data_IF_714782098334
#
_entry.id   IF_714782098334
#
_cell.length_a   1.000
_cell.length_b   1.000
_cell.length_c   1.000
_cell.angle_alpha   90.00
_cell.angle_beta   90.00
_cell.angle_gamma   90.00
#
_symmetry.space_group_name_H-M   'P 1'
#
loop_
_entity.id
_entity.type
_entity.pdbx_description
1 polymer ?
#
# COMPACT_ATOMS: atom_id res chain seq x y z
N UNK A 1 32.29 -23.86 11.89
CA UNK A 1 32.23 -23.65 12.87
C UNK A 1 31.36 -23.31 13.99
N UNK A 2 31.25 -24.20 15.03
CA UNK A 2 29.60 -23.37 15.81
C UNK A 2 30.08 -22.11 16.28
N UNK A 3 29.39 -21.14 15.93
CA UNK A 3 29.47 -19.57 16.38
C UNK A 3 28.83 -19.40 17.89
N UNK A 4 28.83 -20.86 18.21
CA UNK A 4 29.23 -20.59 19.92
C UNK A 4 30.54 -20.60 20.67
N UNK A 5 31.25 -20.71 19.91
CA UNK A 5 32.92 -20.34 20.42
C UNK A 5 33.06 -18.98 20.40
N UNK A 6 32.35 -18.21 20.11
CA UNK A 6 32.54 -16.47 19.85
C UNK A 6 32.22 -16.13 21.51
N UNK A 7 31.94 -16.89 22.18
CA UNK A 7 32.02 -16.51 23.99
C UNK A 7 33.87 -15.97 24.21
N UNK A 8 34.34 -16.90 23.57
CA UNK A 8 35.71 -16.55 23.56
C UNK A 8 36.51 -15.52 22.87
N UNK A 9 35.60 -14.49 22.40
CA UNK A 9 36.01 -14.02 21.31
C UNK A 9 37.10 -12.63 22.18
N UNK A 10 36.71 -12.33 23.17
CA UNK A 10 37.52 -11.32 23.87
C UNK A 10 38.71 -11.15 24.03
N UNK A 11 38.79 -12.56 24.79
CA UNK A 11 39.96 -13.33 25.22
C UNK A 11 41.12 -13.50 23.98
N UNK A 12 40.75 -14.53 23.01
CA UNK A 12 41.41 -14.43 22.14
C UNK A 12 41.80 -13.31 21.04
N UNK A 13 41.16 -12.05 21.15
CA UNK A 13 41.46 -10.65 20.79
C UNK A 13 42.53 -10.36 21.37
N UNK A 14 42.68 -10.52 22.67
CA UNK A 14 44.17 -9.98 22.95
C UNK A 14 45.21 -10.59 23.09
N UNK A 15 44.79 -12.18 22.55
CA UNK A 15 46.21 -12.75 21.81
C UNK A 15 46.87 -12.29 20.56
N UNK A 16 45.54 -12.28 20.00
CA UNK A 16 45.93 -11.81 18.41
C UNK A 16 46.67 -10.44 18.62
N UNK A 17 46.33 -9.53 18.96
CA UNK A 17 46.68 -8.02 19.19
C UNK A 17 48.62 -8.27 19.95
N UNK A 18 48.30 -9.36 20.69
CA UNK A 18 50.23 -9.66 21.36
C UNK A 18 50.45 -10.12 19.86
N UNK A 19 50.43 -11.37 19.40
CA UNK A 19 50.90 -11.90 18.56
C UNK A 19 51.24 -10.72 16.74
N UNK A 20 50.38 -10.07 17.13
CA UNK A 20 51.00 -9.45 15.87
C UNK A 20 51.46 -8.00 15.76
N UNK A 21 52.01 -7.51 17.56
CA UNK A 21 52.36 -6.50 18.08
C UNK A 21 53.80 -7.28 17.92
N UNK A 22 54.05 -8.20 18.44
CA UNK A 22 55.43 -9.15 18.36
C UNK A 22 55.78 -9.16 17.42
N UNK A 23 55.08 -10.12 16.61
CA UNK A 23 55.33 -9.93 14.80
C UNK A 23 55.67 -8.65 14.15
N UNK A 24 55.31 -7.42 14.52
CA UNK A 24 55.35 -6.08 13.32
C UNK A 24 56.87 -5.52 14.11
N UNK A 25 56.95 -5.48 15.54
CA UNK A 25 57.93 -4.63 16.40
C UNK A 25 59.03 -5.66 16.73
N UNK A 26 59.55 -4.45 17.07
CA UNK A 26 61.27 -5.25 17.86
C UNK A 26 61.31 -5.81 19.00
N UNK A 27 60.32 -5.06 19.63
CA UNK A 27 59.72 -6.03 20.89
C UNK A 27 59.21 -7.40 21.36
N UNK A 28 59.50 -7.94 21.43
CA UNK A 28 59.09 -9.48 21.37
C UNK A 28 58.18 -9.54 23.17
N UNK A 29 58.00 -9.10 23.76
CA UNK A 29 57.40 -8.89 25.17
C UNK A 29 56.29 -7.92 25.06
N UNK A 30 55.23 -8.67 25.45
CA UNK A 30 54.15 -7.83 25.04
C UNK A 30 52.66 -8.76 26.23
N UNK A 31 52.59 -7.86 27.29
CA UNK A 31 51.73 -8.40 28.09
C UNK A 31 50.16 -8.08 28.29
N UNK A 32 49.28 -8.89 28.36
CA UNK A 32 47.71 -8.45 28.35
C UNK A 32 47.30 -9.00 29.38
N UNK A 33 46.75 -7.38 30.04
CA UNK A 33 46.15 -7.30 31.77
C UNK A 33 46.73 -5.93 32.25
N UNK A 34 46.64 -6.26 33.71
CA UNK A 34 47.45 -5.04 34.75
C UNK A 34 48.38 -4.87 34.65
N UNK A 35 49.15 -3.72 34.46
CA UNK A 35 50.55 -3.03 34.38
C UNK A 35 51.41 -3.95 35.05
N UNK A 36 50.62 -4.22 36.20
CA UNK A 36 51.55 -5.26 37.40
C UNK A 36 51.95 -6.60 36.80
N UNK A 37 51.47 -7.01 35.62
CA UNK A 37 51.96 -8.35 34.93
C UNK A 37 52.84 -7.92 33.87
N UNK A 38 52.84 -6.70 33.71
CA UNK A 38 53.92 -6.52 32.91
C UNK A 38 55.33 -6.56 33.40
N UNK A 39 55.45 -5.30 34.57
CA UNK A 39 56.86 -5.67 35.73
C UNK A 39 57.39 -6.96 35.68
N UNK A 40 56.22 -7.96 36.23
CA UNK A 40 56.58 -9.62 36.05
C UNK A 40 57.27 -10.40 34.69
N UNK A 41 57.33 -9.51 33.76
CA UNK A 41 57.77 -10.36 32.33
C UNK A 41 59.19 -10.07 31.76
N UNK A 42 60.33 -9.66 33.30
CA UNK A 42 61.43 -9.52 32.98
C UNK A 42 62.04 -7.94 32.74
N UNK A 43 63.33 -7.83 33.05
CA UNK A 43 63.92 -7.12 32.37
C UNK A 43 64.19 -6.72 30.76
N UNK A 44 64.11 -5.70 29.91
CA UNK A 44 63.71 -5.20 28.80
C UNK A 44 62.74 -4.44 28.20
N UNK A 45 62.72 -4.05 26.73
CA UNK A 45 61.36 -3.00 25.89
C UNK A 45 60.29 -4.50 26.38
N UNK A 46 59.09 -3.50 26.43
CA UNK A 46 57.97 -3.67 26.42
C UNK A 46 56.70 -3.27 26.23
N UNK A 47 55.66 -4.00 25.37
CA UNK A 47 54.19 -3.37 25.75
C UNK A 47 53.09 -3.78 26.79
N UNK A 48 52.34 -3.03 27.17
CA UNK A 48 51.29 -3.69 28.25
C UNK A 48 49.71 -3.04 27.35
N UNK A 49 49.33 -4.24 26.65
CA UNK A 49 47.68 -4.38 26.77
C UNK A 49 46.87 -4.31 27.95
N UNK A 50 46.36 -3.43 28.29
CA UNK A 50 44.95 -2.81 29.35
C UNK A 50 43.69 -2.84 28.43
N UNK A 51 42.66 -3.89 27.87
CA UNK A 51 41.66 -3.79 28.44
C UNK A 51 40.90 -2.80 29.45
N UNK A 52 40.08 -1.93 29.05
CA UNK A 52 39.86 -0.75 30.41
C UNK A 52 37.82 -0.82 29.92
N UNK A 53 37.39 -0.62 29.30
CA UNK A 53 36.32 -1.10 28.58
C UNK A 53 35.43 -1.55 27.20
N UNK A 54 34.67 -1.88 27.64
CA UNK A 54 33.78 -2.94 26.75
C UNK A 54 32.37 -1.97 26.81
N UNK A 55 32.05 -1.90 25.23
CA UNK A 55 30.64 -1.17 25.04
C UNK A 55 30.02 -1.54 23.99
N UNK A 56 28.52 -1.82 23.40
CA UNK A 56 28.15 -2.02 22.70
C UNK A 56 28.10 -1.54 21.50
N UNK A 57 28.49 -1.74 20.11
CA UNK A 57 28.62 -1.14 18.83
C UNK A 57 27.39 -0.19 18.27
N UNK A 58 26.69 1.31 18.86
CA UNK A 58 25.66 1.53 18.42
C UNK A 58 24.95 1.36 16.89
N UNK A 59 25.68 1.07 15.99
CA UNK A 59 25.48 0.78 14.80
C UNK A 59 24.84 -0.57 14.91
N UNK A 60 25.57 -2.00 15.15
CA UNK A 60 25.48 -3.14 15.28
C UNK A 60 24.05 -3.48 16.33
N UNK A 61 23.88 -2.93 17.73
CA UNK A 61 23.50 -3.58 18.48
C UNK A 61 21.63 -4.05 18.39
N UNK A 62 21.24 -4.14 16.98
CA UNK A 62 20.37 -4.60 16.83
C UNK A 62 20.11 -5.25 15.69
N UNK A 63 21.32 -5.46 14.89
CA UNK A 63 21.20 -6.22 13.55
C UNK A 63 21.40 -7.75 13.78
N UNK A 64 20.53 -8.60 13.87
CA UNK A 64 21.03 -9.96 13.53
C UNK A 64 21.76 -10.35 12.21
N UNK A 65 22.33 -11.68 12.23
CA UNK A 65 23.33 -12.04 11.63
C UNK A 65 21.95 -12.46 10.40
N UNK A 66 20.79 -13.14 10.49
CA UNK A 66 20.07 -13.62 9.51
C UNK A 66 18.56 -13.06 10.24
N UNK A 67 17.78 -13.11 9.27
CA UNK A 67 16.51 -12.68 9.64
C UNK A 67 15.59 -13.90 10.56
N UNK A 68 15.74 -13.17 11.63
CA UNK A 68 14.76 -14.48 12.34
C UNK A 68 15.07 -14.38 13.52
N UNK A 69 16.53 -14.48 13.93
CA UNK A 69 17.40 -15.12 14.52
C UNK A 69 17.73 -14.10 15.86
N UNK A 70 18.29 -14.05 17.01
CA UNK A 70 18.47 -13.44 18.22
C UNK A 70 19.92 -12.53 17.46
N UNK A 71 19.50 -11.47 18.17
CA UNK A 71 20.66 -10.56 17.71
C UNK A 71 22.00 -10.91 18.42
N UNK A 72 23.19 -10.94 17.95
CA UNK A 72 24.05 -11.11 18.51
C UNK A 72 24.67 -9.68 19.51
N UNK A 73 25.74 -10.28 20.41
CA UNK A 73 25.91 -8.80 21.47
C UNK A 73 27.67 -8.65 20.30
N UNK A 74 27.13 -7.50 19.53
CA UNK A 74 28.18 -6.56 18.97
C UNK A 74 29.08 -5.64 19.86
N UNK A 75 29.89 -5.98 20.38
CA UNK A 75 31.08 -5.28 21.03
C UNK A 75 31.80 -4.52 20.46
N UNK A 76 32.54 -3.52 21.41
CA UNK A 76 33.57 -3.08 20.92
C UNK A 76 34.46 -2.94 22.43
N UNK A 77 36.22 -3.13 21.81
CA UNK A 77 36.88 -3.20 23.08
C UNK A 77 37.80 -2.18 22.72
N UNK A 78 37.53 -1.47 24.40
CA UNK A 78 38.91 -0.42 24.31
C UNK A 78 39.58 -0.86 24.85
N UNK A 79 41.25 -0.32 24.38
CA UNK A 79 42.07 -0.92 24.73
C UNK A 79 43.70 0.30 25.02
N UNK A 80 44.11 0.47 25.67
CA UNK A 80 45.42 0.98 26.54
C UNK A 80 46.79 0.43 25.85
N UNK A 81 47.64 1.03 25.02
CA UNK A 81 48.60 0.66 24.76
C UNK A 81 49.77 1.27 25.58
N UNK A 82 50.42 0.73 26.16
CA UNK A 82 51.37 1.83 27.08
C UNK A 82 52.77 0.44 26.93
N UNK A 83 53.99 1.64 26.68
CA UNK A 83 55.41 1.31 26.56
C UNK A 83 55.69 1.18 27.61
N UNK A 84 57.30 0.67 27.56
CA UNK A 84 58.37 0.64 28.83
C UNK A 84 59.29 0.02 28.25
N UNK A 85 60.60 0.72 28.70
CA UNK A 85 62.01 0.60 28.33
C UNK A 85 62.42 -0.86 29.38
N UNK A 86 63.69 -0.56 28.62
CA UNK A 86 64.71 -2.23 29.82
C UNK A 86 64.70 -1.71 31.36
N UNK A 87 64.49 -0.90 31.75
CA UNK A 87 64.17 -0.42 33.30
C UNK A 87 62.68 -0.64 34.28
N UNK A 88 61.80 -0.33 32.97
CA UNK A 88 60.53 -0.61 33.61
C UNK A 88 59.71 0.99 33.65
N UNK A 89 60.31 1.82 33.24
CA UNK A 89 60.28 3.64 32.55
C UNK A 89 59.01 3.78 31.39
N UNK A 90 58.40 4.38 31.60
CA UNK A 90 57.05 4.56 30.51
C UNK A 90 57.48 6.43 30.05
N UNK A 91 58.22 6.88 30.54
CA UNK A 91 58.03 8.22 30.26
C UNK A 91 59.69 8.75 29.91
N UNK A 92 60.92 7.29 29.59
CA UNK A 92 61.40 7.62 29.16
C UNK A 92 61.83 8.11 27.94
N UNK A 93 62.59 8.86 26.77
CA UNK A 93 62.58 8.95 25.11
C UNK A 93 62.59 7.39 24.59
N UNK A 94 62.99 6.55 25.36
CA UNK A 94 63.09 5.10 24.75
C UNK A 94 61.38 4.54 24.54
N UNK A 95 61.11 4.48 25.52
CA UNK A 95 59.81 4.28 25.76
C UNK A 95 58.48 4.79 25.08
N UNK A 96 59.28 6.44 24.59
CA UNK A 96 58.42 6.97 23.25
C UNK A 96 58.56 6.33 22.55
N UNK A 97 59.71 6.24 21.45
CA UNK A 97 59.89 5.93 20.46
C UNK A 97 59.75 4.41 20.22
N UNK A 98 59.36 3.98 21.27
CA UNK A 98 58.73 2.10 21.05
C UNK A 98 57.71 2.11 20.84
N UNK A 99 56.79 3.22 22.16
CA UNK A 99 55.26 3.70 21.52
C UNK A 99 54.75 3.70 20.36
N UNK A 100 55.50 4.75 19.68
CA UNK A 100 55.64 5.27 18.39
C UNK A 100 55.51 4.38 17.22
N UNK A 101 56.53 3.17 17.31
CA UNK A 101 56.40 1.70 16.99
C UNK A 101 55.50 0.99 16.82
N UNK A 102 54.56 0.97 17.86
CA UNK A 102 53.41 0.03 18.28
C UNK A 102 52.67 0.78 17.55
N UNK A 103 52.36 2.13 17.58
CA UNK A 103 51.43 3.07 17.27
C UNK A 103 51.03 2.94 15.44
N UNK A 104 52.48 2.81 15.13
CA UNK A 104 52.71 2.36 13.86
C UNK A 104 52.16 0.80 13.40
N UNK A 105 52.55 -0.09 13.61
CA UNK A 105 52.28 -1.53 14.06
C UNK A 105 50.62 -1.70 13.78
N UNK A 106 49.70 -1.07 15.03
CA UNK A 106 48.49 -0.89 14.99
C UNK A 106 47.85 -0.10 14.22
N UNK A 107 48.47 0.86 13.68
CA UNK A 107 47.59 1.77 12.36
C UNK A 107 47.84 1.14 10.94
N UNK A 108 48.82 -0.06 11.03
CA UNK A 108 48.72 -0.61 9.50
C UNK A 108 47.80 -2.12 9.67
N UNK A 109 47.25 -2.15 11.28
CA UNK A 109 46.11 -3.57 11.38
C UNK A 109 44.99 -2.61 11.38
N UNK A 110 44.66 -1.05 10.74
CA UNK A 110 43.93 -0.77 10.80
C UNK A 110 41.84 -1.30 10.43
N UNK A 111 42.49 -2.39 9.26
CA UNK A 111 41.62 -3.75 9.04
C UNK A 111 42.24 -5.08 9.35
N UNK A 112 41.74 -5.75 9.87
CA UNK A 112 42.11 -6.60 10.26
C UNK A 112 41.20 -8.41 9.78
N UNK A 113 41.26 -8.89 9.03
CA UNK A 113 40.52 -10.23 9.28
C UNK A 113 40.61 -11.40 9.92
N UNK A 114 40.46 -11.57 11.11
CA UNK A 114 40.77 -12.97 11.71
C UNK A 114 41.04 -14.13 11.23
N UNK A 115 41.92 -14.69 11.51
CA UNK A 115 41.81 -16.25 10.89
C UNK A 115 42.17 -17.08 11.89
N UNK A 116 41.82 -16.93 13.19
CA UNK A 116 42.01 -17.81 14.53
C UNK A 116 40.82 -17.28 15.24
N UNK A 117 40.51 -18.95 14.96
CA UNK A 117 38.98 -19.12 16.43
C UNK A 117 38.99 -18.48 17.72
N UNK A 118 38.19 -18.03 18.08
CA UNK A 118 36.60 -18.39 17.77
C UNK A 118 36.63 -16.67 16.80
N UNK A 119 37.28 -15.98 16.69
CA UNK A 119 37.06 -14.70 15.66
C UNK A 119 37.01 -14.28 14.09
N UNK A 120 37.40 -16.02 13.56
CA UNK A 120 37.22 -16.28 12.51
C UNK A 120 35.84 -16.10 11.43
N UNK A 121 34.93 -16.28 12.45
CA UNK A 121 33.13 -16.25 12.38
C UNK A 121 32.84 -14.83 12.09
N UNK A 122 33.17 -14.26 12.43
CA UNK A 122 33.12 -12.30 12.60
C UNK A 122 32.59 -12.26 11.23
N UNK A 123 31.19 -11.56 10.74
CA UNK A 123 31.21 -11.34 9.44
C UNK A 123 31.88 -10.22 8.79
N UNK A 124 32.28 -9.07 9.79
CA UNK A 124 32.83 -7.77 9.90
C UNK A 124 34.27 -8.03 10.18
N UNK A 125 35.17 -7.31 9.34
CA UNK A 125 36.41 -7.16 9.24
C UNK A 125 36.40 -6.84 10.94
N UNK A 126 37.95 -6.89 11.52
CA UNK A 126 37.86 -6.55 12.91
C UNK A 126 38.55 -4.90 12.43
N UNK A 127 37.97 -3.89 12.63
CA UNK A 127 38.53 -2.63 12.67
C UNK A 127 39.30 -2.06 14.17
N UNK A 128 40.42 -1.78 13.57
CA UNK A 128 41.40 -1.23 14.75
C UNK A 128 41.57 0.70 14.65
N UNK A 129 40.57 1.36 15.32
CA UNK A 129 41.02 2.95 15.09
C UNK A 129 41.31 3.75 16.65
N UNK A 130 42.14 4.75 16.62
CA UNK A 130 42.89 5.66 17.77
C UNK A 130 41.66 6.09 18.56
N UNK A 131 41.77 6.41 19.59
CA UNK A 131 40.28 7.12 20.46
C UNK A 131 41.29 8.10 20.86
N UNK A 132 40.46 9.27 20.99
CA UNK A 132 41.02 10.56 22.13
C UNK A 132 40.48 9.77 23.29
N UNK A 133 41.44 9.07 24.35
CA UNK A 133 40.92 9.48 26.17
C UNK A 133 40.85 10.51 26.33
N UNK A 134 39.41 10.66 27.41
CA UNK A 134 39.38 11.83 28.32
C UNK A 134 40.61 11.62 29.23
N UNK A 135 40.73 12.78 29.54
CA UNK A 135 41.86 12.96 30.60
C UNK A 135 41.61 12.68 32.17
N UNK A 136 40.47 12.93 32.07
CA UNK A 136 39.61 12.57 33.31
C UNK A 136 39.99 10.91 33.73
N UNK A 137 39.13 10.36 32.58
CA UNK A 137 39.36 8.92 32.44
C UNK A 137 41.06 8.38 32.81
N UNK A 138 41.70 8.70 32.36
CA UNK A 138 42.83 8.36 32.96
C UNK A 138 43.73 8.77 34.18
N UNK A 139 43.21 9.84 34.32
CA UNK A 139 43.55 10.30 35.64
C UNK A 139 42.67 8.99 36.81
N UNK A 140 41.36 8.93 36.69
CA UNK A 140 41.05 8.08 37.26
C UNK A 140 41.26 6.66 37.11
N UNK A 141 41.52 6.32 36.35
CA UNK A 141 42.13 4.80 36.04
C UNK A 141 43.62 4.69 36.21
N UNK A 142 44.17 5.79 36.78
CA UNK A 142 45.53 5.98 36.98
C UNK A 142 46.04 6.39 38.38
N UNK A 143 44.62 6.11 39.22
CA UNK A 143 44.68 6.74 40.87
C UNK A 143 44.24 5.64 41.58
N UNK A 144 45.39 4.56 41.19
CA UNK A 144 45.80 3.32 42.13
C UNK A 144 46.94 3.18 42.84
N UNK A 145 47.15 1.88 43.88
CA UNK A 145 48.29 2.00 45.08
C UNK A 145 49.64 2.17 44.54
N UNK A 146 49.54 2.08 42.98
CA UNK A 146 51.28 2.97 42.54
C UNK A 146 50.79 4.29 41.48
N UNK A 147 51.69 5.16 42.17
CA UNK A 147 51.42 6.43 41.90
C UNK A 147 52.52 6.63 40.24
N UNK A 148 52.21 6.13 39.36
CA UNK A 148 53.36 6.41 38.18
C UNK A 148 52.32 7.10 37.32
N UNK A 149 52.37 8.70 36.93
CA UNK A 149 51.85 8.98 35.62
C UNK A 149 52.62 7.70 34.86
N UNK A 150 51.97 7.63 33.41
CA UNK A 150 52.21 6.77 32.11
C UNK A 150 51.61 7.26 31.27
N UNK A 151 52.83 7.31 29.89
CA UNK A 151 52.03 7.33 29.08
C UNK A 151 51.36 6.42 28.11
N UNK A 152 50.17 6.72 27.56
CA UNK A 152 49.47 5.72 27.05
C UNK A 152 48.75 6.43 25.75
N UNK A 153 48.42 5.05 24.93
CA UNK A 153 47.47 5.34 23.81
C UNK A 153 46.26 4.38 23.82
N UNK A 154 44.99 5.43 23.65
CA UNK A 154 44.22 4.58 23.39
C UNK A 154 43.81 4.28 22.14
N UNK A 155 43.04 3.21 21.51
CA UNK A 155 42.36 2.54 21.03
C UNK A 155 41.33 1.46 21.11
N UNK A 156 40.46 1.56 20.13
CA UNK A 156 39.28 1.01 19.94
C UNK A 156 39.42 -0.69 18.56
N UNK A 157 38.38 -1.86 19.09
CA UNK A 157 38.52 -2.61 18.33
C UNK A 157 36.98 -2.79 18.07
N UNK A 158 36.87 -2.39 17.26
CA UNK A 158 35.28 -3.50 16.40
C UNK A 158 34.84 -3.99 14.93
N UNK A 159 34.01 -4.55 15.23
CA UNK A 159 32.90 -5.23 16.04
C UNK A 159 33.83 -6.42 15.86
N UNK A 160 33.43 -6.83 17.37
CA UNK A 160 33.06 -7.86 18.04
C UNK A 160 32.28 -8.92 18.23
N UNK A 161 31.94 -10.13 17.32
CA UNK A 161 30.47 -10.85 17.44
C UNK A 161 31.00 -12.09 18.74
N UNK A 162 29.98 -11.79 19.63
CA UNK A 162 29.17 -12.69 20.17
C UNK A 162 27.94 -13.48 20.14
N UNK A 163 27.94 -14.53 20.29
CA UNK A 163 26.95 -15.05 19.67
C UNK A 163 26.08 -15.87 20.41
N UNK A 164 24.82 -15.69 20.73
CA UNK A 164 24.06 -16.69 21.73
C UNK A 164 24.28 -17.96 21.64
N UNK A 165 24.15 -18.85 23.03
CA UNK A 165 24.20 -20.43 22.83
C UNK A 165 23.06 -21.04 21.87
N UNK A 166 21.81 -20.25 21.85
CA UNK A 166 20.50 -21.35 21.45
C UNK A 166 20.46 -21.10 20.54
N UNK A 167 19.95 -22.20 19.62
CA UNK A 167 19.43 -22.53 18.46
C UNK A 167 18.40 -21.17 18.02
N UNK A 168 19.56 -21.04 16.64
CA UNK A 168 17.71 -20.17 16.08
C UNK A 168 16.35 -20.87 15.61
N UNK A 169 15.47 -19.41 16.37
CA UNK A 169 14.14 -20.18 15.88
C UNK A 169 13.26 -19.41 14.92
N UNK A 170 14.15 -20.55 13.70
CA UNK A 170 13.57 -20.67 12.22
C UNK A 170 11.93 -21.03 12.08
N UNK A 171 11.11 -20.40 11.48
CA UNK A 171 10.04 -21.23 11.29
C UNK A 171 9.59 -22.01 9.51
N UNK A 172 9.10 -22.38 9.86
CA UNK A 172 9.15 -23.38 8.04
C UNK A 172 8.13 -22.13 7.08
N UNK A 173 8.84 -22.03 6.32
CA UNK A 173 8.31 -20.90 5.17
C UNK A 173 6.39 -20.75 4.95
N UNK A 174 5.46 -20.33 4.66
CA UNK A 174 4.32 -20.24 5.20
C UNK A 174 3.79 -20.20 3.12
N UNK A 175 3.72 -21.85 3.33
CA UNK A 175 3.37 -21.86 1.77
C UNK A 175 2.00 -21.89 1.59
N UNK A 176 1.35 -21.70 2.48
CA UNK A 176 -0.09 -20.62 2.51
C UNK A 176 -1.03 -20.36 3.41
N UNK A 177 -1.77 -19.22 3.32
CA UNK A 177 -2.56 -18.39 4.94
C UNK A 177 -3.99 -19.02 4.29
N UNK A 178 -4.26 -19.59 5.11
CA UNK A 178 -5.64 -20.67 5.49
C UNK A 178 -5.82 -22.11 6.11
N UNK A 179 -6.82 -22.20 6.20
CA UNK A 179 -7.39 -24.11 6.45
C UNK A 179 -6.66 -24.74 5.14
N UNK A 180 -6.34 -26.01 5.01
CA UNK A 180 -5.61 -26.70 3.98
C UNK A 180 -6.52 -26.80 3.18
N UNK A 181 -7.71 -26.93 3.28
CA UNK A 181 -9.02 -27.10 2.07
C UNK A 181 -9.59 -25.80 1.80
N UNK A 182 -8.97 -24.59 2.05
CA UNK A 182 -9.18 -23.46 1.33
C UNK A 182 -8.14 -22.54 0.81
N UNK A 183 -7.85 -22.34 -0.82
CA UNK A 183 -6.59 -21.17 -1.14
C UNK A 183 -7.22 -20.18 -0.23
N UNK A 184 -5.96 -19.61 -0.09
CA UNK A 184 -5.98 -18.42 1.39
C UNK A 184 -6.95 -17.15 1.00
N UNK A 185 -6.76 -16.48 2.04
CA UNK A 185 -7.17 -15.10 1.69
C UNK A 185 -6.91 -14.31 1.01
N UNK A 186 -7.44 -13.62 -0.08
CA UNK A 186 -7.17 -12.85 -0.96
C UNK A 186 -7.05 -11.52 -0.31
N UNK A 187 -6.06 -10.87 -0.25
CA UNK A 187 -5.55 -9.67 0.27
C UNK A 187 -5.84 -8.92 -0.99
N UNK A 188 -7.01 -8.06 -1.21
CA UNK A 188 -6.84 -6.90 -1.98
C UNK A 188 -6.13 -5.58 -1.68
N UNK A 189 -5.15 -5.13 -1.97
CA UNK A 189 -4.06 -4.32 -1.36
C UNK A 189 -5.16 -2.71 -2.03
N UNK A 190 -5.62 -2.61 -2.11
CA UNK A 190 -6.76 -1.59 -1.59
C UNK A 190 -7.89 -1.39 -1.28
N UNK A 191 -8.30 -0.40 -0.89
CA UNK A 191 -9.67 0.00 -1.05
C UNK A 191 -11.01 0.00 -1.32
N UNK A 192 -10.72 -1.30 -2.42
CA UNK A 192 -11.71 -1.72 -3.93
C UNK A 192 -11.79 -0.57 -5.36
N UNK A 193 -12.46 -0.62 -6.47
CA UNK A 193 -12.82 0.22 -7.19
C UNK A 193 -13.25 1.98 -7.15
N UNK A 194 -13.31 2.53 -7.31
CA UNK A 194 -13.80 3.80 -7.12
C UNK A 194 -14.39 4.71 -8.37
N UNK A 195 -15.49 4.90 -8.65
CA UNK A 195 -15.93 5.65 -9.83
C UNK A 195 -16.15 6.66 -9.52
N UNK A 196 -15.61 7.84 -10.52
CA UNK A 196 -15.47 9.20 -10.49
C UNK A 196 -16.45 9.82 -11.37
N UNK A 197 -16.72 9.37 -12.17
CA UNK A 197 -17.26 9.46 -13.42
C UNK A 197 -18.50 8.36 -14.81
N UNK A 198 -19.53 8.68 -15.32
CA UNK A 198 -19.88 8.39 -16.22
C UNK A 198 -20.17 8.79 -17.41
N UNK A 199 -20.20 8.48 -18.94
CA UNK A 199 -20.77 8.79 -19.97
C UNK A 199 -21.52 8.08 -20.77
N UNK A 200 -22.82 8.24 -21.33
CA UNK A 200 -23.29 9.46 -21.13
C UNK A 200 -23.95 9.28 -19.40
N UNK A 201 -24.42 10.31 -18.76
CA UNK A 201 -24.70 10.53 -17.15
C UNK A 201 -26.60 9.76 -17.30
N UNK A 202 -27.05 10.56 -18.76
CA UNK A 202 -28.53 10.10 -18.59
C UNK A 202 -28.61 10.00 -19.96
N UNK A 203 -29.35 8.65 -20.28
CA UNK A 203 -29.31 8.05 -21.50
C UNK A 203 -31.05 7.64 -21.94
N UNK A 204 -31.75 7.31 -23.44
CA UNK A 204 -32.59 6.24 -24.02
C UNK A 204 -31.95 5.15 -24.35
N UNK A 205 -32.22 3.97 -24.54
CA UNK A 205 -32.17 3.28 -25.29
C UNK A 205 -32.28 2.92 -26.54
N UNK A 206 -32.11 3.92 -27.33
CA UNK A 206 -32.50 4.02 -28.62
C UNK A 206 -31.61 3.64 -29.71
N UNK A 207 -31.84 4.10 -30.97
CA UNK A 207 -30.41 3.25 -31.98
C UNK A 207 -28.98 4.02 -31.57
N UNK A 208 -27.92 2.88 -31.53
CA UNK A 208 -26.54 3.73 -31.06
C UNK A 208 -25.90 4.81 -32.10
N UNK A 209 -25.45 5.40 -31.48
CA UNK A 209 -24.56 6.28 -32.66
C UNK A 209 -23.32 5.44 -33.34
N UNK A 210 -22.64 4.90 -33.16
CA UNK A 210 -21.99 3.90 -33.54
C UNK A 210 -22.42 2.67 -34.67
N UNK A 211 -23.83 2.43 -34.34
CA UNK A 211 -23.98 1.43 -35.26
C UNK A 211 -26.02 1.51 -35.01
N UNK A 212 -26.13 2.20 -35.55
CA UNK A 212 -27.96 2.60 -35.96
C UNK A 212 -29.20 1.00 -35.64
N UNK A 213 -28.05 0.39 -36.38
CA UNK A 213 -28.82 -1.10 -35.98
C UNK A 213 -28.74 -1.95 -34.64
N UNK A 214 -27.69 -2.02 -33.90
CA UNK A 214 -27.82 -1.73 -32.74
C UNK A 214 -29.07 -1.07 -31.25
N UNK A 215 -29.98 -1.71 -31.14
CA UNK A 215 -30.49 -0.69 -30.22
C UNK A 215 -30.19 -0.95 -28.55
N UNK A 216 -29.68 -0.04 -27.89
CA UNK A 216 -29.39 0.11 -26.50
C UNK A 216 -28.36 1.38 -26.26
N UNK A 217 -26.98 1.15 -25.14
CA UNK A 217 -26.19 2.58 -24.94
C UNK A 217 -25.43 1.77 -24.84
N UNK A 218 -23.81 2.31 -24.68
CA UNK A 218 -22.93 2.23 -24.35
C UNK A 218 -22.33 3.05 -23.37
N UNK A 219 -22.02 2.88 -22.13
CA UNK A 219 -21.71 3.72 -20.89
C UNK A 219 -20.18 2.67 -20.87
N UNK A 220 -19.73 4.19 -20.85
CA UNK A 220 -17.88 4.43 -20.40
C UNK A 220 -18.17 5.05 -18.97
N UNK A 221 -17.33 4.22 -18.17
CA UNK A 221 -17.12 4.70 -16.11
C UNK A 221 -15.96 5.13 -16.36
N UNK A 222 -15.02 5.95 -15.60
CA UNK A 222 -13.49 6.07 -15.21
C UNK A 222 -13.56 6.48 -13.78
N UNK A 223 -12.50 5.88 -13.48
CA UNK A 223 -12.32 6.32 -12.03
C UNK A 223 -10.72 5.80 -11.65
N UNK A 224 -10.62 4.85 -9.92
CA UNK A 224 -9.72 4.69 -9.54
C UNK A 224 -9.71 3.28 -9.48
N UNK A 225 -8.46 2.00 -9.61
CA UNK A 225 -8.43 0.71 -8.99
C UNK A 225 -9.75 0.29 -9.98
N UNK A 226 -9.76 0.94 -11.44
CA UNK A 226 -10.58 -0.03 -12.46
C UNK A 226 -9.38 -0.48 -13.53
N UNK A 227 -9.68 -2.44 -13.05
CA UNK A 227 -9.08 -2.93 -13.95
C UNK A 227 -10.35 -4.08 -14.40
N UNK A 228 -9.54 -4.99 -15.53
CA UNK A 228 -10.12 -5.90 -16.11
C UNK A 228 -10.67 -7.45 -15.23
N UNK A 229 -10.35 -7.43 -13.89
CA UNK A 229 -10.94 -7.88 -12.78
C UNK A 229 -12.68 -7.76 -12.43
N UNK A 230 -12.91 -6.48 -13.13
CA UNK A 230 -13.99 -6.01 -12.73
C UNK A 230 -14.98 -6.49 -14.03
N UNK A 231 -15.61 -7.43 -13.62
CA UNK A 231 -16.94 -8.46 -14.38
C UNK A 231 -18.47 -7.50 -14.57
N UNK A 232 -18.45 -6.79 -13.93
CA UNK A 232 -19.69 -6.37 -13.74
C UNK A 232 -20.08 -4.84 -13.76
N UNK A 233 -20.66 -4.26 -14.48
CA UNK A 233 -21.74 -2.76 -13.87
C UNK A 233 -23.02 -3.47 -13.84
N UNK A 234 -23.15 -3.18 -12.82
CA UNK A 234 -24.55 -3.05 -12.08
C UNK A 234 -25.71 -1.72 -11.93
N UNK A 235 -26.73 -1.76 -12.66
CA UNK A 235 -27.40 -0.39 -12.50
C UNK A 235 -28.76 -0.79 -11.64
N UNK A 236 -28.55 -0.20 -10.54
CA UNK A 236 -29.67 -0.94 -9.07
C UNK A 236 -29.31 -2.61 -8.92
N UNK A 237 -29.76 -3.26 -9.40
CA UNK A 237 -30.27 -4.76 -9.12
C UNK A 237 -29.84 -5.61 -10.54
N UNK A 238 -29.94 -4.83 -11.23
CA UNK A 238 -29.43 -5.10 -12.34
C UNK A 238 -28.02 -5.63 -13.39
N UNK A 239 -27.21 -6.11 -13.42
CA UNK A 239 -25.99 -6.27 -13.86
C UNK A 239 -25.70 -6.57 -15.25
N UNK A 240 -24.99 -5.69 -15.77
CA UNK A 240 -24.09 -6.26 -17.33
C UNK A 240 -22.97 -6.50 -17.53
N UNK A 241 -22.46 -7.19 -18.52
CA UNK A 241 -21.34 -8.01 -18.69
C UNK A 241 -20.34 -6.74 -18.79
N UNK A 242 -18.89 -6.15 -18.71
CA UNK A 242 -17.61 -5.50 -18.75
C UNK A 242 -17.23 -6.10 -20.08
N UNK A 243 -17.66 -5.04 -21.23
CA UNK A 243 -16.97 -5.46 -22.80
C UNK A 243 -15.55 -5.26 -22.77
N UNK A 244 -15.22 -4.05 -22.46
CA UNK A 244 -13.87 -3.56 -22.84
C UNK A 244 -13.32 -3.07 -20.64
N UNK A 245 -12.40 -2.76 -20.54
CA UNK A 245 -11.46 -2.21 -19.63
C UNK A 245 -10.25 -1.81 -19.82
N UNK A 246 -10.25 -0.63 -20.74
CA UNK A 246 -8.48 0.22 -21.00
C UNK A 246 -8.37 0.63 -19.69
N UNK A 247 -7.07 0.88 -19.47
CA UNK A 247 -6.53 1.42 -18.05
C UNK A 247 -7.70 3.18 -17.40
N UNK A 248 -8.14 2.58 -16.28
CA UNK A 248 -8.71 3.83 -15.94
C UNK A 248 -9.90 3.93 -16.22
N UNK A 249 -10.42 3.05 -17.03
CA UNK A 249 -12.19 3.14 -17.46
C UNK A 249 -12.82 1.62 -17.77
N UNK A 250 -14.07 1.25 -17.91
CA UNK A 250 -14.40 -0.07 -17.91
C UNK A 250 -15.89 0.42 -18.80
N UNK A 251 -16.03 -0.44 -20.23
CA UNK A 251 -17.55 -0.05 -20.82
C UNK A 251 -18.07 -1.01 -20.68
N UNK A 252 -19.53 -0.98 -20.84
CA UNK A 252 -20.69 -2.35 -20.68
C UNK A 252 -21.42 -1.52 -22.01
N UNK A 253 -22.45 -2.53 -22.25
CA UNK A 253 -23.86 -1.91 -22.86
C UNK A 253 -24.90 -2.76 -22.73
N UNK A 254 -25.53 -1.93 -22.49
CA UNK A 254 -27.06 -1.71 -21.82
C UNK A 254 -28.04 -2.09 -22.75
N UNK A 255 -28.16 -3.46 -23.14
CA UNK A 255 -29.53 -3.49 -24.43
C UNK A 255 -30.89 -3.12 -24.80
N UNK A 256 -31.23 -2.72 -25.38
CA UNK A 256 -32.98 -2.10 -25.30
C UNK A 256 -34.11 -3.39 -24.57
N UNK A 257 -33.27 -4.45 -24.77
CA UNK A 257 -34.21 -5.13 -23.88
C UNK A 257 -34.07 -5.41 -22.74
N UNK A 258 -33.36 -4.78 -22.04
CA UNK A 258 -33.15 -4.28 -20.58
C UNK A 258 -34.74 -4.38 -20.01
N UNK A 259 -35.27 -5.04 -18.27
CA UNK A 259 -36.40 -4.83 -17.35
C UNK A 259 -36.20 -3.39 -16.94
N UNK A 260 -34.75 -2.76 -17.20
CA UNK A 260 -35.34 -1.63 -15.95
C UNK A 260 -36.08 -0.70 -16.70
N UNK A 261 -37.25 0.10 -15.90
CA UNK A 261 -38.28 1.03 -16.00
C UNK A 261 -37.29 2.19 -16.47
N UNK A 262 -37.32 3.62 -16.93
CA UNK A 262 -36.55 4.95 -16.67
C UNK A 262 -36.34 5.36 -15.37
N UNK A 263 -35.84 6.21 -14.74
CA UNK A 263 -35.71 6.87 -13.85
C UNK A 263 -34.17 7.22 -14.05
N UNK A 264 -34.04 7.25 -12.01
CA UNK A 264 -32.61 7.62 -11.79
C UNK A 264 -31.76 5.96 -11.15
N UNK A 265 -30.79 5.43 -11.37
CA UNK A 265 -30.03 4.43 -10.80
C UNK A 265 -29.62 4.39 -10.65
N UNK A 266 -28.90 3.76 -9.18
CA UNK A 266 -27.52 3.56 -8.96
C UNK A 266 -26.36 2.41 -10.02
N UNK A 267 -25.06 3.19 -10.64
CA UNK A 267 -24.39 2.38 -10.80
C UNK A 267 -22.93 2.38 -10.12
N UNK A 268 -23.28 0.90 -10.18
CA UNK A 268 -21.79 0.49 -9.41
C UNK A 268 -21.31 -0.70 -10.43
N UNK A 269 -19.97 -0.68 -10.57
CA UNK A 269 -18.85 -1.83 -10.90
C UNK A 269 -18.38 -2.95 -9.28
N UNK A 270 -18.51 -4.16 -10.04
CA UNK A 270 -18.75 -5.12 -9.05
C UNK A 270 -17.15 -6.77 -9.85
N UNK A 271 -17.18 -7.33 -9.14
CA UNK A 271 -16.07 -8.55 -9.08
C UNK A 271 -16.68 -9.69 -8.26
N UNK A 272 -16.55 -10.53 -8.54
CA UNK A 272 -16.93 -11.84 -7.98
C UNK A 272 -15.62 -12.32 -7.50
N UNK A 273 -15.13 -12.88 -5.88
CA UNK A 273 -13.95 -12.83 -5.49
C UNK A 273 -13.92 -14.42 -5.54
N UNK A 274 -12.92 -14.75 -5.11
CA UNK A 274 -12.36 -16.70 -4.93
C UNK A 274 -13.38 -16.43 -3.18
N UNK A 275 -13.92 -17.55 -3.28
CA UNK A 275 -14.72 -17.63 -1.74
C UNK A 275 -16.41 -17.24 -2.08
N UNK A 276 -16.89 -16.78 -3.30
CA UNK A 276 -18.62 -16.58 -3.99
C UNK A 276 -18.68 -15.27 -2.98
N UNK A 277 -17.88 -14.20 -2.66
CA UNK A 277 -18.40 -13.16 -2.41
C UNK A 277 -18.36 -11.90 -3.52
N UNK A 278 -18.49 -10.72 -2.96
CA UNK A 278 -18.65 -9.78 -4.24
C UNK A 278 -18.34 -8.89 -3.87
N UNK A 279 -17.02 -8.28 -4.78
CA UNK A 279 -17.09 -6.77 -4.23
C UNK A 279 -17.00 -5.39 -4.93
N UNK A 280 -17.69 -4.44 -4.47
CA UNK A 280 -18.58 -3.33 -5.12
C UNK A 280 -17.76 -2.29 -5.41
N UNK A 281 -17.50 -1.43 -5.83
CA UNK A 281 -17.22 -0.11 -5.81
C UNK A 281 -18.53 0.62 -5.13
N UNK A 282 -18.13 1.92 -5.16
CA UNK A 282 -19.23 3.30 -4.74
C UNK A 282 -20.02 3.64 -5.87
N UNK A 283 -21.16 3.98 -5.68
CA UNK A 283 -22.19 4.25 -6.22
C UNK A 283 -22.24 5.66 -7.22
N UNK A 284 -22.68 5.79 -8.28
CA UNK A 284 -22.73 7.10 -9.38
C UNK A 284 -24.62 6.80 -9.54
N UNK A 285 -24.59 8.24 -9.69
CA UNK A 285 -25.98 8.14 -10.03
C UNK A 285 -26.37 8.38 -11.73
N UNK A 286 -26.77 7.45 -12.39
CA UNK A 286 -27.09 7.70 -13.88
C UNK A 286 -28.65 7.57 -14.24
N UNK A 287 -29.36 8.74 -15.17
CA UNK A 287 -30.60 8.30 -15.17
C UNK A 287 -30.91 7.78 -16.92
N UNK A 288 -31.96 6.76 -16.78
CA UNK A 288 -32.68 6.10 -17.90
C UNK A 288 -34.10 6.95 -18.22
N UNK A 289 -33.75 7.25 -19.66
CA UNK A 289 -34.77 8.28 -19.94
C UNK A 289 -35.98 7.33 -20.54
N UNK A 290 -37.01 7.65 -21.18
CA UNK A 290 -38.42 6.78 -21.52
C UNK A 290 -37.93 7.11 -23.17
N UNK A 291 -38.62 6.35 -24.29
CA UNK A 291 -38.28 6.60 -25.32
C UNK A 291 -39.91 6.73 -25.89
N UNK A 292 -39.83 8.22 -25.78
CA UNK A 292 -41.45 8.40 -27.28
C UNK A 292 -41.17 8.39 -28.21
N UNK A 293 -41.99 7.79 -29.37
CA UNK A 293 -42.04 7.64 -30.72
C UNK A 293 -43.33 8.33 -31.32
N UNK A 294 -43.82 8.37 -30.50
CA UNK A 294 -45.65 8.55 -31.69
C UNK A 294 -46.30 8.82 -30.50
N UNK A 295 -47.58 9.49 -30.88
CA UNK A 295 -48.59 9.87 -29.73
C UNK A 295 -49.90 10.30 -31.12
N UNK A 296 -50.69 8.90 -30.83
CA UNK A 296 -52.06 8.89 -31.63
C UNK A 296 -53.38 9.00 -30.71
N UNK A 297 -54.13 10.27 -31.08
CA UNK A 297 -55.54 10.37 -30.91
C UNK A 297 -56.53 8.89 -31.42
N UNK A 298 -57.37 8.44 -30.15
CA UNK A 298 -58.71 7.85 -30.53
C UNK A 298 -59.43 8.20 -31.92
N UNK A 299 -59.78 8.02 -32.97
CA UNK A 299 -60.52 8.60 -33.99
C UNK A 299 -62.12 9.10 -33.91
N UNK A 300 -62.43 8.15 -32.58
CA UNK A 300 -63.92 8.48 -31.64
C UNK A 300 -64.17 9.63 -30.66
N UNK A 301 -63.33 10.88 -31.16
CA UNK A 301 -63.16 11.75 -29.66
C UNK A 301 -64.44 12.41 -29.52
N UNK A 302 -65.18 12.94 -28.42
CA UNK A 302 -66.41 12.83 -28.25
C UNK A 302 -66.18 14.38 -27.56
N UNK A 303 -66.88 14.91 -28.19
CA UNK A 303 -67.38 17.02 -27.73
C UNK A 303 -68.44 16.70 -26.42
N UNK A 304 -68.38 17.60 -25.67
CA UNK A 304 -69.19 16.96 -24.14
C UNK A 304 -70.24 18.51 -24.26
N UNK A 305 -70.77 18.96 -25.84
CA UNK A 305 -71.87 20.02 -25.98
C UNK A 305 -71.25 21.03 -25.69
N UNK A 306 -70.04 21.38 -25.42
CA UNK A 306 -69.93 23.07 -24.77
C UNK A 306 -68.68 23.27 -26.21
N UNK A 307 -67.92 22.32 -26.98
CA UNK A 307 -66.96 22.43 -27.93
C UNK A 307 -65.61 22.21 -27.23
N UNK A 308 -65.42 21.36 -26.35
CA UNK A 308 -64.51 20.90 -25.37
C UNK A 308 -64.38 19.38 -25.28
N UNK A 309 -63.50 18.45 -25.66
CA UNK A 309 -63.14 17.34 -26.37
C UNK A 309 -62.20 16.66 -25.10
N UNK A 310 -62.69 15.21 -25.48
CA UNK A 310 -62.47 14.02 -24.27
C UNK A 310 -62.66 12.69 -25.23
N UNK A 311 -61.38 12.14 -24.97
CA UNK A 311 -61.01 10.96 -25.42
C UNK A 311 -59.91 10.47 -24.98
N UNK A 312 -59.37 8.48 -25.37
CA UNK A 312 -58.20 7.73 -25.09
C UNK A 312 -57.09 8.54 -26.32
N UNK A 313 -55.82 8.75 -25.23
CA UNK A 313 -54.56 8.54 -26.66
C UNK A 313 -53.50 7.81 -25.67
N UNK A 314 -53.28 7.13 -27.30
CA UNK A 314 -52.17 6.29 -27.04
C UNK A 314 -50.85 6.21 -27.25
N UNK A 315 -50.22 6.07 -26.78
CA UNK A 315 -48.29 6.77 -27.32
C UNK A 315 -47.40 5.58 -27.04
N UNK A 316 -46.74 5.30 -28.23
CA UNK A 316 -45.96 4.44 -28.40
C UNK A 316 -44.60 5.14 -28.31
N UNK A 317 -43.66 4.12 -28.12
CA UNK A 317 -42.34 4.09 -27.42
C UNK A 317 -41.73 2.63 -27.14
N UNK A 318 -40.47 2.96 -26.62
CA UNK A 318 -39.61 2.06 -25.56
C UNK A 318 -39.58 2.19 -24.27
N UNK A 319 -40.01 1.61 -22.86
CA UNK A 319 -39.24 1.88 -21.55
C UNK A 319 -40.46 3.16 -21.37
N UNK A 320 -41.50 3.32 -21.68
CA UNK A 320 -42.91 3.86 -21.38
C UNK A 320 -43.31 3.62 -19.88
N UNK A 321 -42.60 2.96 -19.04
CA UNK A 321 -43.11 2.32 -17.64
C UNK A 321 -43.66 1.72 -17.24
N UNK A 322 -43.72 0.93 -16.19
CA UNK A 322 -44.97 -0.35 -15.62
C UNK A 322 -45.35 -0.13 -14.98
N UNK A 323 -46.42 -0.84 -14.37
CA UNK A 323 -47.72 -0.77 -13.14
C UNK A 323 -47.13 -0.06 -11.85
N UNK A 324 -45.53 -0.37 -11.49
CA UNK A 324 -44.75 0.06 -10.45
C UNK A 324 -44.26 1.58 -10.37
N UNK A 325 -44.40 1.98 -11.78
CA UNK A 325 -43.71 3.88 -12.21
C UNK A 325 -45.02 4.91 -12.04
N UNK A 326 -43.91 5.56 -11.57
CA UNK A 326 -44.85 7.03 -11.61
C UNK A 326 -44.89 7.40 -13.11
N UNK A 327 -45.95 7.34 -13.56
CA UNK A 327 -46.63 8.03 -14.76
C UNK A 327 -47.08 9.08 -15.14
N UNK A 328 -46.44 10.24 -15.78
CA UNK A 328 -47.08 11.42 -15.92
C UNK A 328 -47.26 12.16 -17.53
N UNK A 329 -47.88 11.95 -17.93
CA UNK A 329 -48.56 12.49 -19.10
C UNK A 329 -49.07 14.15 -19.43
N UNK A 330 -48.22 14.90 -19.98
CA UNK A 330 -48.76 16.54 -20.11
C UNK A 330 -48.92 16.42 -21.17
N UNK A 331 -50.45 17.43 -21.42
CA UNK A 331 -50.81 18.30 -22.48
C UNK A 331 -49.93 19.81 -22.73
N UNK A 332 -49.31 20.00 -23.49
CA UNK A 332 -48.41 21.31 -23.21
C UNK A 332 -48.63 22.18 -24.43
N UNK A 333 -49.24 23.33 -24.37
CA UNK A 333 -49.83 24.49 -25.48
C UNK A 333 -49.21 25.52 -24.96
N UNK A 334 -49.15 26.83 -26.43
CA UNK A 334 -48.67 27.86 -25.41
C UNK A 334 -47.63 28.23 -24.10
N UNK A 335 -46.52 27.70 -23.96
CA UNK A 335 -45.85 27.61 -22.73
C UNK A 335 -46.53 26.93 -21.38
N UNK A 336 -47.77 26.40 -21.60
CA UNK A 336 -47.88 26.00 -20.23
C UNK A 336 -48.71 24.72 -20.21
N UNK A 337 -48.66 23.81 -19.00
CA UNK A 337 -49.59 22.70 -19.02
C UNK A 337 -50.85 23.07 -18.90
N UNK A 338 -51.57 22.31 -20.32
CA UNK A 338 -53.16 22.25 -20.09
C UNK A 338 -53.86 21.79 -19.15
N UNK A 339 -53.10 20.42 -19.36
CA UNK A 339 -53.91 19.14 -18.22
C UNK A 339 -52.22 18.24 -18.39
N UNK A 340 -52.49 17.44 -16.93
CA UNK A 340 -51.23 16.60 -16.74
C UNK A 340 -52.33 15.56 -15.94
N UNK A 341 -51.66 14.29 -16.89
CA UNK A 341 -52.96 13.34 -16.35
C UNK A 341 -51.90 12.07 -15.80
N UNK A 342 -52.11 10.95 -14.68
CA UNK A 342 -51.36 10.08 -14.47
C UNK A 342 -51.91 8.65 -15.12
N UNK A 343 -50.81 8.30 -15.81
CA UNK A 343 -51.52 6.59 -16.14
C UNK A 343 -51.86 5.31 -14.80
N UNK A 344 -52.31 5.26 -15.55
CA UNK A 344 -53.39 4.15 -14.65
C UNK A 344 -53.74 2.91 -15.47
N UNK A 345 -53.78 1.57 -15.21
CA UNK A 345 -53.72 0.48 -15.61
C UNK A 345 -53.10 -0.51 -16.25
N UNK A 346 -53.18 -1.36 -16.87
CA UNK A 346 -52.04 -2.57 -17.85
C UNK A 346 -51.19 -1.59 -18.54
N UNK A 347 -50.26 -1.53 -18.33
CA UNK A 347 -49.03 -0.85 -18.72
C UNK A 347 -47.87 -1.65 -19.43
N UNK A 348 -48.16 -1.30 -20.55
CA UNK A 348 -47.11 -1.87 -21.42
C UNK A 348 -46.12 -1.14 -21.63
N UNK A 349 -44.38 -1.80 -21.34
CA UNK A 349 -43.30 -0.62 -22.20
C UNK A 349 -43.46 0.02 -23.40
N UNK A 350 -44.01 -0.93 -24.25
CA UNK A 350 -44.03 -0.44 -25.18
C UNK A 350 -45.10 0.69 -25.97
N UNK A 351 -46.33 0.37 -25.59
CA UNK A 351 -47.33 1.33 -25.62
C UNK A 351 -47.93 1.65 -24.38
N UNK A 352 -48.19 2.99 -24.30
CA UNK A 352 -49.63 3.87 -23.05
C UNK A 352 -50.66 4.24 -23.70
N UNK A 353 -51.94 3.71 -23.05
CA UNK A 353 -53.03 4.45 -23.59
C UNK A 353 -53.16 4.86 -22.27
N UNK A 354 -54.04 5.90 -22.39
CA UNK A 354 -54.78 7.05 -21.59
C UNK A 354 -55.69 7.74 -22.02
N UNK A 355 -56.78 7.36 -20.26
CA UNK A 355 -58.23 7.84 -21.24
C UNK A 355 -58.17 9.93 -20.60
N UNK A 356 -58.83 10.57 -21.25
CA UNK A 356 -58.68 11.84 -21.01
C UNK A 356 -60.48 11.91 -20.64
N UNK A 357 -60.77 11.87 -19.16
CA UNK A 357 -61.69 11.65 -18.75
C UNK A 357 -62.65 12.92 -19.00
N UNK A 358 -64.27 13.61 -19.15
CA UNK A 358 -64.87 13.92 -19.33
C UNK A 358 -65.06 15.51 -18.62
N UNK A 359 -64.39 15.45 -17.30
CA UNK A 359 -63.88 15.93 -16.39
C UNK A 359 -62.82 17.33 -16.42
N UNK A 360 -61.58 16.42 -17.09
CA UNK A 360 -60.94 16.77 -17.72
C UNK A 360 -60.43 17.34 -19.35
N UNK A 361 -61.26 17.53 -19.72
CA UNK A 361 -61.36 17.72 -21.25
C UNK A 361 -60.77 18.94 -21.59
N UNK A 362 -60.27 18.77 -22.69
CA UNK A 362 -59.39 19.74 -23.66
C UNK A 362 -59.99 20.53 -24.89
N UNK A 363 -59.87 21.78 -24.87
CA UNK A 363 -60.22 23.05 -26.04
C UNK A 363 -59.64 22.21 -27.24
N UNK A 364 -60.11 22.67 -28.40
CA UNK A 364 -59.64 21.95 -29.67
C UNK A 364 -58.31 22.71 -30.01
N UNK A 365 -57.17 22.08 -30.78
CA UNK A 365 -56.10 22.54 -30.52
C UNK A 365 -54.98 21.66 -30.43
N UNK A 366 -53.70 22.00 -31.40
CA UNK A 366 -52.53 21.18 -31.00
C UNK A 366 -51.66 21.29 -29.25
N UNK A 367 -51.59 20.21 -29.24
CA UNK A 367 -50.74 19.90 -27.75
C UNK A 367 -49.34 19.23 -28.01
N UNK A 368 -48.45 19.21 -27.55
CA UNK A 368 -46.94 18.84 -27.49
C UNK A 368 -47.26 17.80 -26.16
N UNK A 369 -47.04 16.33 -26.80
CA UNK A 369 -47.60 15.50 -25.36
C UNK A 369 -45.93 15.22 -24.74
N UNK A 370 -46.09 15.39 -23.06
CA UNK A 370 -44.61 15.11 -22.87
C UNK A 370 -44.50 13.80 -21.30
N UNK A 371 -44.14 13.11 -21.44
CA UNK A 371 -43.88 12.05 -21.32
C UNK A 371 -43.15 11.77 -19.67
N UNK A 372 -43.25 11.34 -18.90
CA UNK A 372 -42.19 11.71 -17.72
C UNK A 372 -42.74 10.44 -16.66
N UNK A 373 -41.81 9.34 -16.37
CA UNK A 373 -41.08 8.34 -15.85
C UNK A 373 -40.52 7.98 -14.63
N UNK A 374 -40.67 8.18 -13.59
CA UNK A 374 -40.07 8.09 -12.41
C UNK A 374 -39.27 9.34 -12.15
N UNK A 375 -39.70 10.69 -12.73
CA UNK A 375 -39.51 11.87 -12.25
C UNK A 375 -38.25 12.20 -14.04
N UNK A 376 -37.95 11.40 -14.88
CA UNK A 376 -37.09 11.35 -15.95
C UNK A 376 -38.39 11.94 -17.06
N UNK A 377 -38.22 12.60 -18.62
CA UNK A 377 -38.55 13.30 -19.56
C UNK A 377 -38.28 12.59 -20.84
N UNK A 378 -39.09 12.04 -21.53
CA UNK A 378 -38.81 11.29 -23.04
C UNK A 378 -38.45 12.53 -23.54
N UNK A 379 -36.98 12.49 -24.19
CA UNK A 379 -36.96 13.37 -25.24
C UNK A 379 -37.17 14.25 -26.48
N UNK A 380 -38.32 13.15 -26.71
CA UNK A 380 -39.05 13.18 -27.97
C UNK A 380 -40.47 14.10 -27.03
N UNK A 381 -41.28 15.35 -28.12
CA UNK A 381 -42.65 15.33 -27.29
C UNK A 381 -43.46 15.80 -28.64
N UNK A 382 -44.00 14.53 -29.29
CA UNK A 382 -45.07 14.74 -30.76
C UNK A 382 -45.90 15.72 -30.41
N UNK A 383 -46.65 16.23 -31.50
CA UNK A 383 -47.53 17.07 -31.28
C UNK A 383 -48.64 16.20 -31.89
N UNK A 384 -49.89 16.49 -30.96
CA UNK A 384 -51.33 15.90 -31.03
C UNK A 384 -51.90 16.69 -31.58
N UNK A 385 -53.25 16.76 -32.80
CA UNK A 385 -54.13 17.95 -33.23
C UNK A 385 -55.07 17.30 -32.50
N UNK A 386 -55.80 18.29 -31.43
CA UNK A 386 -56.87 17.49 -31.03
C UNK A 386 -58.25 17.79 -31.13
N UNK A 387 -58.76 17.65 -32.26
CA UNK A 387 -60.08 18.04 -33.34
C UNK A 387 -61.19 17.13 -33.29
#
# INVERSE_FOLDING_TARGET
MALADSRNAIGALGALLQSQLMARTTIHSVAVGRVASAVQLGGGPKFNLFLYQLSFDPQLRNHPLDQGQRTPLWMVAHYLLTAFDGDNDSDSTEAHEFLGAGMLALQALNFLQPTTDPLVDNPEPLKISFDQADPDLISKLMQGSNETFRLSVAFQVRPIMIVPSEAPDYAPLVHSVGSPENEGVSVLPNLGPRLRSVEPAQFDLGPTDDDPTRLGVRLRVRGDNLSSALQWICLSDVCYPVTAAPSGELHSFIPASTTLSPGSHPLTAAQDLPGGRRSVSNALMVELLPTLTGAVLDPNIVDNGNGDLYRDLTLSGTHLGSVEDAIFVNFWRDGVVALMLEAEGALDQASLTLAVPVDDRLTPGSYRIILRVNGTQAPATPEVVWT
#
